data_IF_198983464585
#
_entry.id   IF_198983464585
#
_cell.length_a   1.000
_cell.length_b   1.000
_cell.length_c   1.000
_cell.angle_alpha   90.00
_cell.angle_beta   90.00
_cell.angle_gamma   90.00
#
_symmetry.space_group_name_H-M   'P 1'
#
loop_
_entity.id
_entity.type
_entity.pdbx_description
1 polymer ?
#
# COMPACT_ATOMS: atom_id res chain seq x y z
N UNK A 1 -1.26 -33.69 1.34
CA UNK A 1 -2.79 -33.28 1.37
C UNK A 1 -2.90 -32.20 1.98
N UNK A 2 -2.61 -31.34 1.20
CA UNK A 2 -2.81 -29.36 1.80
C UNK A 2 -4.15 -29.48 2.02
N UNK A 3 -4.17 -29.05 2.93
CA UNK A 3 -5.68 -28.51 3.60
C UNK A 3 -6.41 -27.13 2.99
N UNK A 4 -6.87 -27.49 1.66
CA UNK A 4 -7.29 -26.08 1.16
C UNK A 4 -8.45 -25.30 1.69
N UNK A 5 -7.95 -24.70 3.12
CA UNK A 5 -9.30 -24.57 4.01
C UNK A 5 -10.17 -23.54 2.51
N UNK A 6 -11.08 -23.55 3.11
CA UNK A 6 -12.17 -22.81 2.28
C UNK A 6 -11.88 -20.97 2.26
N UNK A 7 -11.74 -19.94 1.37
CA UNK A 7 -11.61 -18.89 1.21
C UNK A 7 -12.60 -18.19 2.09
N UNK A 8 -12.16 -17.63 3.56
CA UNK A 8 -13.21 -17.23 4.05
C UNK A 8 -13.24 -15.43 3.32
N UNK A 9 -14.53 -15.49 3.62
CA UNK A 9 -14.69 -14.42 2.74
C UNK A 9 -14.36 -13.41 3.37
N UNK A 10 -13.14 -12.16 2.88
CA UNK A 10 -12.00 -11.27 3.38
C UNK A 10 -12.86 -10.15 3.20
N UNK A 11 -13.85 -9.55 4.61
CA UNK A 11 -14.04 -8.08 4.84
C UNK A 11 -12.90 -7.31 4.73
N UNK A 12 -12.14 -7.19 2.84
CA UNK A 12 -11.34 -6.39 2.88
C UNK A 12 -11.44 -4.75 3.46
N UNK A 13 -10.08 -4.61 3.87
CA UNK A 13 -10.14 -3.19 4.84
C UNK A 13 -9.88 -2.52 3.69
N UNK A 14 -10.83 -0.97 3.73
CA UNK A 14 -10.59 -0.08 2.65
C UNK A 14 -9.24 0.68 2.44
N UNK A 15 -8.13 -0.36 2.28
CA UNK A 15 -6.91 0.51 2.02
C UNK A 15 -6.41 -0.60 1.02
N UNK A 16 -5.32 0.01 0.25
CA UNK A 16 -4.34 -1.06 -0.36
C UNK A 16 -2.67 -0.69 0.35
N UNK A 17 -1.86 -1.35 -0.10
CA UNK A 17 -0.60 -1.18 0.71
C UNK A 17 0.51 -0.97 -0.61
N UNK A 18 1.73 -0.64 -0.07
CA UNK A 18 2.72 -0.33 -0.93
C UNK A 18 4.28 -0.68 -0.31
N UNK A 19 4.69 -1.68 -0.29
CA UNK A 19 5.92 -2.38 0.29
C UNK A 19 6.93 -2.01 -0.23
N UNK A 20 8.19 -1.60 0.22
CA UNK A 20 8.97 -0.89 -0.11
C UNK A 20 9.98 0.33 0.40
N UNK A 21 11.18 0.43 -0.35
CA UNK A 21 12.18 1.69 -0.55
C UNK A 21 11.70 2.79 -1.29
N UNK A 22 12.21 4.14 -1.14
CA UNK A 22 12.01 5.05 -2.17
C UNK A 22 13.32 4.31 -3.17
N UNK A 23 13.81 3.69 -3.57
CA UNK A 23 14.35 3.36 -4.28
C UNK A 23 14.32 3.22 -5.47
N UNK A 24 14.73 4.00 -6.95
CA UNK A 24 14.17 4.16 -7.86
C UNK A 24 13.71 3.05 -8.78
N UNK A 25 13.86 1.73 -8.59
CA UNK A 25 13.69 0.66 -9.25
C UNK A 25 12.13 -0.01 -8.60
N UNK A 26 11.95 0.84 -7.23
CA UNK A 26 10.14 0.61 -6.73
C UNK A 26 9.70 1.45 -7.28
N UNK A 27 9.65 2.84 -7.79
CA UNK A 27 8.81 3.64 -8.90
C UNK A 27 7.99 3.78 -7.84
N UNK A 28 7.54 3.70 -6.11
CA UNK A 28 6.82 4.35 -5.53
C UNK A 28 6.65 5.92 -5.79
N UNK A 29 7.13 6.50 -6.08
CA UNK A 29 7.28 8.01 -6.71
C UNK A 29 5.93 7.84 -7.57
N UNK A 30 6.04 7.52 -8.36
CA UNK A 30 4.98 7.59 -9.67
C UNK A 30 3.15 6.90 -9.09
N UNK A 31 3.46 5.91 -8.11
CA UNK A 31 1.67 5.45 -7.40
C UNK A 31 1.87 6.50 -6.84
N UNK A 32 2.28 6.79 -5.90
CA UNK A 32 1.72 7.99 -4.87
C UNK A 32 0.97 9.29 -5.79
N UNK A 33 2.06 9.78 -6.90
CA UNK A 33 1.86 10.66 -7.66
C UNK A 33 0.03 10.10 -7.94
N UNK A 34 -0.28 9.49 -8.86
CA UNK A 34 -1.02 8.82 -9.76
C UNK A 34 -2.18 8.73 -8.86
N UNK A 35 -1.84 8.60 -7.77
CA UNK A 35 -3.11 8.60 -6.25
C UNK A 35 -3.64 10.02 -6.16
N UNK A 36 -3.09 10.59 -5.95
CA UNK A 36 -2.84 12.15 -5.95
C UNK A 36 -3.69 12.81 -7.20
N UNK A 37 -3.54 12.73 -8.17
CA UNK A 37 -4.14 12.76 -9.03
C UNK A 37 -5.50 12.59 -9.21
N UNK A 38 -5.67 11.14 -9.09
CA UNK A 38 -6.88 10.37 -8.80
C UNK A 38 -7.64 10.97 -7.66
N UNK A 39 -7.23 11.10 -6.28
CA UNK A 39 -7.68 12.65 -6.01
C UNK A 39 -8.25 13.35 -5.59
N UNK A 40 -7.69 14.11 -6.90
CA UNK A 40 -8.13 15.59 -6.79
C UNK A 40 -9.57 14.95 -8.38
N UNK A 41 -8.85 14.74 -9.16
CA UNK A 41 -10.32 14.38 -10.49
C UNK A 41 -11.63 13.39 -9.79
N UNK A 42 -11.68 12.76 -9.13
CA UNK A 42 -12.55 11.56 -8.82
C UNK A 42 -13.29 12.16 -7.07
N UNK A 43 -13.51 13.16 -6.89
CA UNK A 43 -14.38 13.32 -5.56
C UNK A 43 -15.63 12.53 -5.44
N UNK A 44 -15.95 12.15 -6.27
CA UNK A 44 -17.33 11.44 -5.89
C UNK A 44 -17.02 9.83 -5.83
N UNK A 45 -15.97 9.11 -5.81
CA UNK A 45 -16.22 7.13 -5.54
C UNK A 45 -15.07 7.02 -4.68
N UNK A 46 -15.33 6.20 -3.59
CA UNK A 46 -14.47 5.79 -2.49
C UNK A 46 -13.18 5.41 -2.89
N UNK A 47 -11.93 6.13 -2.77
CA UNK A 47 -10.89 5.24 -2.92
C UNK A 47 -10.59 4.22 -1.52
N UNK A 48 -9.58 3.54 -1.70
CA UNK A 48 -8.72 3.06 -1.03
C UNK A 48 -7.91 3.88 -0.56
N UNK A 49 -7.68 4.16 0.93
CA UNK A 49 -6.41 4.88 1.59
C UNK A 49 -5.33 4.12 0.62
N UNK A 50 -4.17 4.66 0.46
CA UNK A 50 -2.82 4.05 0.34
C UNK A 50 -2.10 4.04 1.42
N UNK A 51 -1.64 2.91 1.91
CA UNK A 51 -0.48 2.86 2.93
C UNK A 51 1.05 2.44 2.58
N UNK A 52 1.91 3.68 2.83
CA UNK A 52 3.20 3.48 2.21
C UNK A 52 3.77 2.59 3.20
N UNK A 53 4.39 1.90 3.13
CA UNK A 53 5.21 0.99 4.52
C UNK A 53 6.25 0.50 3.66
N UNK A 54 7.77 0.84 4.66
CA UNK A 54 8.80 0.81 4.24
C UNK A 54 9.88 2.25 4.45
N UNK A 55 11.28 1.87 4.17
CA UNK A 55 11.92 3.08 3.51
C UNK A 55 11.33 4.14 2.99
N UNK A 56 10.60 3.76 1.87
CA UNK A 56 10.06 4.89 1.64
C UNK A 56 9.09 6.11 2.23
N UNK A 57 8.78 5.66 3.54
CA UNK A 57 7.47 6.83 3.54
C UNK A 57 8.79 7.74 4.39
N UNK A 58 10.01 7.52 4.78
CA UNK A 58 10.57 8.71 4.92
C UNK A 58 11.24 9.74 4.08
N UNK A 59 11.43 9.34 3.03
CA UNK A 59 11.43 10.05 1.70
C UNK A 59 10.42 11.25 1.76
N UNK A 60 9.18 10.55 1.84
CA UNK A 60 7.78 11.08 1.15
C UNK A 60 7.40 12.02 2.46
N UNK A 61 7.73 11.63 3.72
CA UNK A 61 7.24 12.12 4.69
C UNK A 61 8.29 13.99 4.53
N UNK A 62 9.04 13.76 4.19
CA UNK A 62 10.35 14.99 4.45
C UNK A 62 10.26 16.25 3.60
N UNK A 63 9.32 15.55 2.07
CA UNK A 63 9.07 16.59 1.05
C UNK A 63 7.49 16.72 1.28
N UNK A 64 7.06 16.28 2.68
CA UNK A 64 5.61 17.26 3.56
C UNK A 64 5.88 18.07 4.38
N UNK A 65 6.84 18.55 4.76
CA UNK A 65 6.70 19.74 5.55
C UNK A 65 5.60 21.10 5.12
N UNK A 66 5.16 20.99 4.06
CA UNK A 66 4.42 22.20 3.89
C UNK A 66 2.75 21.60 3.67
N UNK A 67 2.23 20.46 3.15
CA UNK A 67 1.02 20.55 2.98
C UNK A 67 0.44 18.89 2.86
N UNK A 68 -0.80 19.32 3.21
CA UNK A 68 -1.95 18.14 2.42
C UNK A 68 -2.71 16.88 3.06
N UNK A 69 -2.26 16.64 4.58
CA UNK A 69 -2.72 15.16 4.92
C UNK A 69 -4.34 15.98 6.14
N UNK A 70 -4.57 17.39 5.94
CA UNK A 70 -5.58 17.56 7.07
C UNK A 70 -7.09 17.93 5.73
N UNK A 71 -6.98 17.86 4.88
CA UNK A 71 -8.27 18.09 3.75
C UNK A 71 -8.50 17.16 3.21
N UNK A 72 -7.74 15.92 3.40
CA UNK A 72 -8.45 14.44 2.15
C UNK A 72 -9.85 14.10 2.95
N UNK A 73 -10.79 13.56 2.31
CA UNK A 73 -11.80 13.20 2.18
C UNK A 73 -11.53 11.88 3.00
N UNK A 74 -12.69 11.10 4.09
CA UNK A 74 -12.67 10.54 5.35
C UNK A 74 -12.57 8.89 4.45
N UNK A 75 -11.10 8.07 4.97
CA UNK A 75 -11.23 7.26 3.96
C UNK A 75 -10.42 6.92 2.91
N UNK A 76 -9.73 7.91 2.27
CA UNK A 76 -9.42 8.58 1.04
C UNK A 76 -8.18 9.48 1.83
N UNK A 77 -7.29 8.58 1.41
CA UNK A 77 -5.42 9.54 1.40
C UNK A 77 -4.48 8.28 0.82
N UNK A 78 -2.90 9.87 1.37
CA UNK A 78 -2.06 8.89 2.02
C UNK A 78 -1.45 8.74 3.02
N UNK A 79 -1.28 7.41 3.89
CA UNK A 79 -0.56 7.41 4.55
C UNK A 79 0.65 6.66 4.55
N UNK A 80 1.90 7.52 5.28
CA UNK A 80 3.67 7.00 5.70
C UNK A 80 3.10 6.26 6.46
N UNK A 81 3.33 4.84 6.82
CA UNK A 81 3.37 4.07 7.84
C UNK A 81 5.00 4.24 9.08
N UNK A 82 5.90 4.39 8.00
CA UNK A 82 7.28 3.81 7.91
C UNK A 82 7.85 2.63 7.93
N UNK A 83 8.92 1.87 8.72
CA UNK A 83 8.70 1.21 8.67
C UNK A 83 7.98 0.87 10.16
N UNK A 84 7.92 -0.64 10.17
CA UNK A 84 6.88 -1.43 11.05
C UNK A 84 7.12 -2.44 11.17
N UNK A 85 6.69 -3.23 12.50
CA UNK A 85 7.37 -4.82 12.93
C UNK A 85 6.69 -5.71 11.42
N UNK A 86 7.47 -6.85 12.11
CA UNK A 86 6.64 -7.92 11.31
C UNK A 86 5.73 -8.58 11.55
N UNK A 87 5.16 -8.29 12.96
CA UNK A 87 3.45 -8.97 13.47
C UNK A 87 2.79 -7.50 12.65
N UNK A 88 2.90 -6.23 12.39
CA UNK A 88 2.35 -5.24 11.78
C UNK A 88 2.27 -5.08 10.33
N UNK A 89 3.24 -5.82 9.64
CA UNK A 89 3.28 -6.31 8.46
C UNK A 89 2.14 -7.63 8.17
N UNK A 90 2.08 -8.25 8.74
CA UNK A 90 1.46 -9.68 9.09
C UNK A 90 -0.31 -9.32 8.98
N UNK A 91 -0.41 -8.21 10.04
CA UNK A 91 -1.80 -7.13 9.99
C UNK A 91 -2.48 -6.73 8.98
N UNK A 92 -1.38 -5.90 8.19
CA UNK A 92 -1.19 -4.74 7.05
C UNK A 92 -1.40 -6.24 5.76
N UNK A 93 -0.53 -6.98 5.30
CA UNK A 93 -1.18 -7.63 4.52
C UNK A 93 -2.26 -8.88 4.50
N UNK A 94 -2.72 -9.07 5.56
CA UNK A 94 -3.79 -10.12 5.97
C UNK A 94 -5.47 -9.14 5.58
N UNK A 95 -4.99 -7.87 5.83
CA UNK A 95 -6.58 -6.81 5.65
C UNK A 95 -6.31 -6.34 4.82
N UNK A 96 -5.52 -5.78 4.09
CA UNK A 96 -5.48 -5.01 2.35
C UNK A 96 -5.95 -5.64 1.38
N UNK A 97 -6.90 -4.84 0.96
CA UNK A 97 -7.85 -5.00 -0.15
C UNK A 97 -6.48 -5.64 -1.28
N UNK A 98 -5.14 -4.73 -1.60
CA UNK A 98 -4.08 -5.13 -2.68
C UNK A 98 -3.16 -4.94 -1.83
N UNK A 99 -1.66 -5.49 -2.22
CA UNK A 99 -0.51 -5.04 -2.38
C UNK A 99 -0.34 -4.38 -3.98
N UNK A 100 -0.31 -3.19 -4.03
CA UNK A 100 0.34 -2.43 -5.03
C UNK A 100 2.09 -2.73 -5.61
N UNK A 101 2.20 -3.45 -6.58
CA UNK A 101 3.78 -3.52 -6.71
C UNK A 101 4.05 -3.12 -7.81
N UNK A 102 4.50 -1.59 -8.09
CA UNK A 102 4.70 -1.15 -9.16
C UNK A 102 6.08 -1.00 -9.77
N UNK A 103 7.15 -2.07 -9.16
CA UNK A 103 8.51 -1.88 -9.13
C UNK A 103 8.61 -2.53 -11.55
N UNK A 104 9.38 -1.53 -11.50
CA UNK A 104 10.58 -1.79 -12.40
C UNK A 104 11.47 -2.69 -12.86
N UNK A 105 12.23 -2.71 -12.01
CA UNK A 105 13.01 -4.24 -11.71
C UNK A 105 13.14 -4.97 -10.41
N UNK A 106 12.89 -6.02 -10.45
CA UNK A 106 13.06 -6.66 -9.28
C UNK A 106 13.71 -8.10 -8.94
N UNK A 107 14.33 -7.96 -7.81
CA UNK A 107 15.08 -9.52 -7.47
C UNK A 107 14.21 -10.49 -7.40
N UNK A 108 14.39 -11.36 -6.44
CA UNK A 108 13.15 -12.51 -5.78
C UNK A 108 11.73 -11.84 -6.07
N UNK A 109 11.33 -10.86 -5.62
CA UNK A 109 10.18 -10.00 -5.64
C UNK A 109 9.31 -10.69 -4.25
N UNK A 110 10.16 -10.96 -2.84
CA UNK A 110 9.41 -11.35 -1.62
C UNK A 110 7.87 -10.72 -1.30
N UNK A 111 8.16 -9.16 -1.49
CA UNK A 111 6.70 -9.00 -1.36
C UNK A 111 5.55 -9.42 -1.92
N UNK A 112 6.02 -9.93 -2.97
CA UNK A 112 4.86 -10.42 -3.59
C UNK A 112 4.49 -11.63 -3.07
N UNK A 113 5.43 -13.01 -2.73
CA UNK A 113 5.44 -14.10 -2.02
C UNK A 113 4.68 -13.59 -0.83
N UNK A 114 5.05 -13.18 0.42
CA UNK A 114 4.33 -13.02 1.40
C UNK A 114 3.24 -12.04 1.39
N UNK A 115 2.41 -11.50 0.33
CA UNK A 115 1.32 -11.29 0.07
C UNK A 115 0.29 -12.35 -0.19
N UNK A 116 0.80 -13.01 -1.11
CA UNK A 116 0.52 -13.89 -1.66
C UNK A 116 -0.02 -15.36 -0.57
N UNK A 117 0.91 -15.23 0.42
CA UNK A 117 0.83 -16.03 1.43
C UNK A 117 -0.21 -15.82 2.50
N UNK A 118 -0.36 -14.73 2.41
CA UNK A 118 -1.45 -14.17 3.11
C UNK A 118 -3.04 -14.02 2.50
N UNK A 119 -2.97 -14.58 1.04
CA UNK A 119 -4.10 -13.92 0.70
C UNK A 119 -4.51 -12.93 0.15
N UNK A 120 -3.18 -11.87 -0.01
CA UNK A 120 -3.55 -10.46 -0.22
C UNK A 120 -3.53 -10.19 -1.43
N UNK A 121 -4.18 -9.84 -2.75
CA UNK A 121 -4.04 -9.89 -4.12
C UNK A 121 -2.76 -8.92 -4.23
N UNK A 122 -1.94 -9.05 -5.31
CA UNK A 122 -0.87 -8.25 -6.38
C UNK A 122 -1.81 -7.64 -7.26
N UNK A 123 -1.32 -6.74 -7.35
CA UNK A 123 -1.81 -5.50 -8.46
C UNK A 123 -0.78 -4.29 -9.39
#
# INVERSE_FOLDING_TARGET
MIDAAEPEVRNASNYVILVGSVARHKNTSSIVEAYRDALRENSTSPLFELRVVGGAARSFSTHRKGSGDKDQPAGAGVKYLGRVSDEELEVLYRNAAALIFPSLEEGFGLPIVEAQLRGCPVV
#
